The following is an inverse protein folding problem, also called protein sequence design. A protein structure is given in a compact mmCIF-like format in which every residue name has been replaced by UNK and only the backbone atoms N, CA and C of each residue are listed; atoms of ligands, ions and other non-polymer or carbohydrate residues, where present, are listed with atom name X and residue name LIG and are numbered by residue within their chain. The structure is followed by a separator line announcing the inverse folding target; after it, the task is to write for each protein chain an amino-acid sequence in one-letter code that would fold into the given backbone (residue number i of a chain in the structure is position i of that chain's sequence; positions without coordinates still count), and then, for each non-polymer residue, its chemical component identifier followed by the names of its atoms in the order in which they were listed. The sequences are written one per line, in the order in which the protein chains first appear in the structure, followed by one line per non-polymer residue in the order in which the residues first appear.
data_IF_039451566202
#
_entry.id   IF_039451566202
#
_cell.length_a   1.000
_cell.length_b   1.000
_cell.length_c   1.000
_cell.angle_alpha   90.00
_cell.angle_beta   90.00
_cell.angle_gamma   90.00
#
_symmetry.space_group_name_H-M   'P 1'
#
loop_
_entity.id
_entity.type
_entity.pdbx_description
1 polymer ?
#
# COMPACT_ATOMS: atom_id res chain seq x y z
N UNK A 1 12.40 9.07 17.37
CA UNK A 1 12.38 8.88 18.39
C UNK A 1 12.01 7.22 18.78
N UNK A 2 11.62 6.39 19.50
CA UNK A 2 11.27 5.63 20.16
C UNK A 2 12.42 4.10 21.22
N UNK A 3 11.54 3.00 21.16
CA UNK A 3 12.13 1.94 21.94
C UNK A 3 13.31 0.81 20.73
N UNK A 4 14.23 0.22 21.50
CA UNK A 4 14.91 -0.41 20.83
C UNK A 4 14.01 -1.85 20.11
N UNK A 5 14.21 -2.06 18.61
CA UNK A 5 13.40 -3.47 17.91
C UNK A 5 11.93 -2.27 17.76
N UNK A 6 11.84 -0.91 17.65
CA UNK A 6 10.59 -0.25 17.39
C UNK A 6 10.33 -0.12 15.41
N UNK A 7 11.63 -0.07 15.41
CA UNK A 7 11.92 -0.06 13.70
C UNK A 7 12.35 0.92 13.57
N UNK A 8 12.64 1.91 14.30
CA UNK A 8 13.14 3.52 13.98
C UNK A 8 14.13 3.56 12.70
N UNK A 9 15.22 2.79 12.60
CA UNK A 9 16.39 3.19 11.38
C UNK A 9 15.84 2.73 10.23
N UNK A 10 14.79 1.49 9.75
CA UNK A 10 14.12 1.29 9.18
C UNK A 10 13.30 2.06 8.63
N UNK A 11 12.60 2.96 9.86
CA UNK A 11 11.30 3.95 9.27
C UNK A 11 11.58 5.44 9.21
N UNK A 12 13.21 5.13 9.54
CA UNK A 12 14.10 6.83 8.81
C UNK A 12 14.31 6.47 7.64
N UNK A 13 14.85 5.19 6.95
CA UNK A 13 15.32 5.05 5.46
C UNK A 13 13.86 5.08 4.87
N UNK A 14 12.75 4.65 5.53
CA UNK A 14 11.17 4.33 4.56
C UNK A 14 11.11 5.96 4.30
N UNK A 15 11.05 6.92 5.35
CA UNK A 15 10.66 8.05 5.14
C UNK A 15 11.78 9.28 3.99
N UNK A 16 12.78 8.88 4.37
CA UNK A 16 13.73 9.01 3.28
C UNK A 16 13.68 8.82 1.82
N UNK A 17 13.00 7.43 1.82
CA UNK A 17 12.84 7.23 0.29
C UNK A 17 11.40 8.12 0.04
N UNK A 18 10.61 8.00 0.76
CA UNK A 18 9.24 9.01 0.51
C UNK A 18 9.36 9.91 -0.02
N UNK A 19 9.85 10.61 0.85
CA UNK A 19 10.16 12.38 0.92
C UNK A 19 11.29 12.62 -0.44
N UNK A 20 12.41 12.14 -0.65
CA UNK A 20 13.19 11.76 -1.65
C UNK A 20 12.57 11.09 -3.18
N UNK A 21 11.60 10.33 -3.32
CA UNK A 21 10.76 9.73 -4.44
C UNK A 21 9.85 10.61 -4.64
N UNK A 22 8.57 10.87 -3.81
CA UNK A 22 7.49 11.38 -4.13
C UNK A 22 7.60 13.26 -3.94
N UNK A 23 8.08 14.15 -3.00
CA UNK A 23 7.86 15.04 -2.86
C UNK A 23 9.01 15.22 -2.93
N UNK A 24 10.10 15.05 -4.01
CA UNK A 24 11.36 15.30 -4.69
C UNK A 24 12.22 15.76 -3.80
N UNK A 25 12.19 15.94 -2.48
CA UNK A 25 13.10 16.42 -1.44
C UNK A 25 14.39 15.65 -1.52
N UNK A 26 15.78 16.86 -0.99
CA UNK A 26 17.02 16.85 -1.40
C UNK A 26 17.30 16.07 0.03
N UNK A 27 17.28 14.80 0.55
CA UNK A 27 17.17 14.09 2.20
C UNK A 27 18.60 14.08 2.25
N UNK A 28 19.01 13.72 3.86
CA UNK A 28 20.46 13.10 4.46
C UNK A 28 19.69 12.30 5.56
N UNK A 29 20.13 11.41 5.86
CA UNK A 29 20.23 10.85 7.29
C UNK A 29 21.21 10.78 7.65
N UNK A 30 21.51 11.14 9.37
CA UNK A 30 22.46 10.91 10.44
C UNK A 30 21.68 9.74 11.27
N UNK A 31 23.04 8.73 11.74
CA UNK A 31 22.30 8.08 13.04
C UNK A 31 22.68 8.52 14.25
N UNK A 32 22.79 8.92 15.39
CA UNK A 32 23.00 9.22 16.20
C UNK A 32 22.87 7.53 17.78
N UNK A 33 22.63 6.45 16.61
CA UNK A 33 23.20 6.10 17.68
C UNK A 33 24.65 4.90 17.75
N UNK A 34 25.11 5.99 18.65
CA UNK A 34 26.75 5.45 19.09
C UNK A 34 27.05 4.78 19.53
N UNK A 35 26.04 3.76 20.66
CA UNK A 35 26.05 2.71 20.91
C UNK A 35 26.47 1.45 20.29
N UNK A 36 25.81 1.51 18.98
CA UNK A 36 25.88 0.37 18.83
C UNK A 36 26.24 0.67 17.31
N UNK A 37 27.53 0.60 16.81
CA UNK A 37 28.32 0.75 15.67
C UNK A 37 27.66 0.25 14.64
N UNK A 38 26.98 -0.98 14.84
CA UNK A 38 26.59 -1.95 13.56
C UNK A 38 25.27 -1.22 13.13
N UNK A 39 24.28 -0.04 13.91
CA UNK A 39 23.36 0.28 13.91
C UNK A 39 23.44 2.12 12.84
N UNK A 40 24.79 2.39 13.16
CA UNK A 40 25.02 3.69 12.31
C UNK A 40 25.14 2.92 11.11
N UNK A 41 25.97 1.90 10.81
CA UNK A 41 26.24 1.13 9.08
C UNK A 41 24.93 0.43 9.05
N UNK A 42 24.15 0.11 9.35
CA UNK A 42 22.41 -0.46 9.21
C UNK A 42 22.32 0.59 8.41
N UNK A 43 21.79 2.34 8.93
CA UNK A 43 21.41 2.90 8.78
C UNK A 43 22.47 3.18 7.28
N UNK A 44 23.52 3.83 7.28
CA UNK A 44 24.73 4.21 6.23
C UNK A 44 24.06 2.80 4.67
N UNK A 45 23.61 1.68 5.03
CA UNK A 45 23.54 0.69 4.21
C UNK A 45 22.34 0.70 3.68
N UNK A 46 21.21 0.64 4.51
CA UNK A 46 19.98 1.42 3.82
C UNK A 46 19.85 2.98 3.32
N UNK A 47 20.78 3.73 3.19
CA UNK A 47 20.42 5.04 2.66
C UNK A 47 21.18 4.47 1.32
N UNK A 48 22.41 3.61 1.11
CA UNK A 48 22.84 3.09 -0.38
C UNK A 48 21.72 2.42 -0.92
N UNK A 49 21.11 1.48 -0.10
CA UNK A 49 20.02 0.74 -1.00
C UNK A 49 18.95 1.63 -1.85
N UNK A 50 18.81 2.63 -1.04
CA UNK A 50 17.54 3.76 -1.66
C UNK A 50 18.02 5.06 -2.23
N UNK A 51 19.31 4.95 -1.77
CA UNK A 51 19.92 5.85 -2.84
C UNK A 51 19.84 7.55 -2.67
N UNK A 52 19.89 7.39 -1.08
CA UNK A 52 19.87 8.62 -0.10
C UNK A 52 20.92 9.27 0.79
N UNK A 53 21.48 10.19 0.82
CA UNK A 53 22.22 10.60 1.55
C UNK A 53 22.78 10.52 3.22
N UNK A 54 24.26 9.74 3.46
CA UNK A 54 23.77 9.31 4.83
C UNK A 54 24.74 10.40 5.65
N UNK A 55 25.08 10.77 6.60
CA UNK A 55 25.98 11.56 6.94
C UNK A 55 27.33 10.63 7.56
N UNK A 56 28.12 10.71 7.35
CA UNK A 56 29.53 9.66 7.33
C UNK A 56 29.79 9.91 8.52
N UNK A 57 30.42 8.25 9.42
CA UNK A 57 30.68 7.95 10.40
C UNK A 57 31.38 8.08 11.07
N UNK A 58 31.73 9.29 11.97
CA UNK A 58 33.49 9.83 12.41
C UNK A 58 33.32 8.82 14.00
N UNK A 59 34.03 8.13 14.05
CA UNK A 59 33.80 7.43 15.22
C UNK A 59 34.43 8.32 16.89
N UNK A 60 33.97 8.30 17.80
CA UNK A 60 34.10 8.77 18.98
C UNK A 60 33.50 10.01 19.44
N UNK A 61 32.56 10.32 18.53
CA UNK A 61 31.50 11.65 18.36
C UNK A 61 30.34 11.05 19.64
N UNK A 62 30.02 11.98 19.99
CA UNK A 62 28.51 11.89 20.98
C UNK A 62 27.43 12.27 19.84
N UNK A 63 25.92 11.82 20.48
CA UNK A 63 25.22 12.16 19.65
C UNK A 63 25.02 13.91 19.44
N UNK A 64 24.95 14.96 20.55
CA UNK A 64 25.11 15.72 20.05
C UNK A 64 26.20 16.47 19.20
N UNK A 65 27.46 16.06 18.79
CA UNK A 65 28.36 16.26 18.37
C UNK A 65 28.03 15.70 16.81
N UNK A 66 27.41 14.17 16.88
CA UNK A 66 26.64 14.01 15.46
C UNK A 66 25.62 14.87 15.03
N UNK A 67 25.15 15.44 15.81
CA UNK A 67 23.55 16.21 15.66
C UNK A 67 24.50 17.71 15.27
N UNK A 68 25.37 18.34 15.66
CA UNK A 68 25.82 19.58 15.24
C UNK A 68 26.64 19.64 14.30
N UNK A 69 27.10 18.57 13.80
CA UNK A 69 27.95 18.20 12.16
C UNK A 69 26.92 17.93 11.14
N UNK A 70 26.01 17.17 11.35
CA UNK A 70 24.91 16.92 10.61
C UNK A 70 23.98 18.18 10.34
N UNK A 71 23.44 18.95 11.15
CA UNK A 71 22.79 20.34 10.91
C UNK A 71 24.12 21.07 10.21
N UNK A 72 25.25 21.26 10.30
CA UNK A 72 25.96 21.73 9.23
C UNK A 72 26.01 21.56 7.84
N UNK A 73 26.57 20.28 8.38
CA UNK A 73 26.55 19.42 6.64
C UNK A 73 25.20 19.45 5.99
N UNK A 74 24.10 19.62 6.38
CA UNK A 74 22.75 19.45 5.66
C UNK A 74 22.62 20.85 4.62
N UNK A 75 22.93 21.87 5.69
CA UNK A 75 22.93 23.10 5.70
C UNK A 75 23.86 23.55 4.45
N UNK A 76 25.24 23.31 4.63
CA UNK A 76 26.63 23.56 3.74
C UNK A 76 26.09 22.59 2.14
N UNK A 77 26.06 21.65 1.97
CA UNK A 77 25.36 20.80 1.06
C UNK A 77 24.05 21.12 0.34
N UNK A 78 23.53 22.18 0.96
CA UNK A 78 21.82 22.44 0.64
C UNK A 78 20.53 21.08 0.32
N UNK A 79 20.50 20.38 1.80
CA UNK A 79 19.76 19.31 1.47
C UNK A 79 18.49 19.66 2.00
N UNK A 80 17.26 20.11 1.83
CA UNK A 80 15.92 20.09 1.83
C UNK A 80 15.49 19.20 3.55
N UNK A 81 15.88 18.40 3.81
CA UNK A 81 15.23 17.39 4.93
C UNK A 81 16.50 16.95 5.17
N UNK A 82 16.97 17.02 6.86
CA UNK A 82 17.55 16.09 7.51
C UNK A 82 16.52 15.37 8.83
N UNK A 83 16.80 14.10 9.06
CA UNK A 83 16.80 12.69 9.44
C UNK A 83 17.77 12.24 10.63
N UNK A 84 16.57 12.85 11.83
CA UNK A 84 18.01 12.31 12.53
C UNK A 84 17.66 10.76 13.34
N UNK A 85 18.13 9.86 13.31
CA UNK A 85 18.29 8.85 13.78
C UNK A 85 18.59 8.43 15.49
N UNK A 86 17.45 8.60 16.22
CA UNK A 86 17.93 8.23 17.41
C UNK A 86 17.99 6.80 18.17
N UNK A 87 19.20 6.74 18.73
CA UNK A 87 19.22 5.48 19.79
C UNK A 87 18.10 5.15 20.04
N UNK A 88 17.89 3.21 20.25
CA UNK A 88 16.90 3.12 21.26
C UNK A 88 17.60 2.30 22.03
N UNK A 89 16.92 2.15 23.42
CA UNK A 89 17.06 1.30 24.48
C UNK A 89 15.93 0.33 24.88
N UNK A 90 16.03 -1.13 25.22
CA UNK A 90 15.07 -1.57 25.72
C UNK A 90 14.35 -1.21 27.07
N UNK A 91 14.39 -0.61 27.64
CA UNK A 91 13.50 -0.01 28.84
C UNK A 91 13.94 1.73 28.44
N UNK A 92 12.41 2.38 29.16
CA UNK A 92 12.23 3.53 29.51
C UNK A 92 13.70 4.21 30.43
N UNK A 93 14.72 4.49 29.92
CA UNK A 93 15.50 5.25 31.13
C UNK A 93 15.99 6.65 30.79
N UNK A 94 15.64 6.98 32.03
CA UNK A 94 16.32 8.57 31.96
C UNK A 94 17.97 9.52 30.73
N UNK A 95 18.27 8.41 31.01
CA UNK A 95 19.88 8.46 29.90
C UNK A 95 19.51 8.79 28.39
N UNK A 96 18.40 8.11 28.33
CA UNK A 96 17.96 7.88 26.66
C UNK A 96 17.26 9.20 26.61
N UNK A 97 15.98 9.61 27.47
CA UNK A 97 15.65 10.55 27.46
C UNK A 97 16.08 11.94 27.17
N UNK A 98 17.02 11.93 28.48
CA UNK A 98 18.22 12.93 28.16
C UNK A 98 19.13 13.49 26.65
N UNK A 99 19.38 12.52 26.49
CA UNK A 99 20.15 11.95 25.31
C UNK A 99 19.46 13.11 23.71
N UNK A 100 18.10 12.01 23.61
CA UNK A 100 16.48 12.57 23.00
C UNK A 100 16.09 14.35 23.37
N UNK A 101 16.05 14.60 24.40
CA UNK A 101 16.23 15.78 24.72
C UNK A 101 17.04 16.62 24.48
N UNK A 102 18.00 16.59 24.54
CA UNK A 102 19.13 17.31 24.13
C UNK A 102 19.14 17.33 23.10
N UNK A 103 19.19 16.67 21.92
CA UNK A 103 19.08 16.14 20.53
C UNK A 103 18.19 17.28 19.96
N UNK A 104 17.34 17.07 20.68
CA UNK A 104 16.11 17.90 20.38
C UNK A 104 15.76 19.48 20.58
N UNK A 105 16.49 20.01 21.76
CA UNK A 105 16.84 20.90 21.84
C UNK A 105 17.76 21.55 20.79
N UNK A 106 19.03 21.06 20.56
CA UNK A 106 19.89 21.50 19.48
C UNK A 106 18.93 21.92 18.13
N UNK A 107 18.51 20.33 17.65
CA UNK A 107 18.22 20.06 16.28
C UNK A 107 16.66 21.54 16.00
N UNK A 108 16.16 21.77 17.11
CA UNK A 108 15.08 21.86 16.96
C UNK A 108 13.93 21.80 16.06
N UNK A 109 13.50 19.88 15.88
CA UNK A 109 13.03 19.52 14.45
C UNK A 109 11.89 19.88 14.46
N UNK A 110 11.36 20.21 13.13
CA UNK A 110 9.83 20.42 12.47
C UNK A 110 9.01 19.52 13.04
N UNK A 111 9.28 18.15 12.99
CA UNK A 111 8.97 17.49 13.42
C UNK A 111 9.56 16.34 14.24
N UNK A 112 9.22 15.99 15.52
CA UNK A 112 9.56 14.84 15.96
C UNK A 112 8.36 13.39 16.27
N UNK A 113 8.83 13.04 15.85
CA UNK A 113 8.26 11.42 15.71
C UNK A 113 8.47 10.14 16.52
N UNK A 114 7.55 9.91 17.27
CA UNK A 114 7.49 8.31 17.96
C UNK A 114 7.41 7.17 17.46
N UNK A 115 8.29 6.50 16.62
CA UNK A 115 8.40 5.42 16.40
C UNK A 115 7.95 4.28 17.02
N UNK A 116 6.83 3.23 17.11
CA UNK A 116 5.75 2.58 17.91
C UNK A 116 5.25 1.35 17.04
N UNK A 117 5.87 -0.12 17.91
CA UNK A 117 5.61 -1.27 17.47
C UNK A 117 3.73 -1.98 17.77
N UNK A 118 3.12 -1.49 16.77
CA UNK A 118 1.55 -1.70 17.23
C UNK A 118 1.66 -3.25 17.44
N UNK A 119 2.33 -4.11 17.53
CA UNK A 119 2.16 -5.48 18.65
C UNK A 119 2.19 -5.62 19.51
N UNK A 120 3.16 -4.66 20.19
CA UNK A 120 3.50 -4.23 21.79
C UNK A 120 2.10 -4.21 22.57
N UNK A 121 1.17 -4.25 21.93
CA UNK A 121 0.18 -4.00 22.36
C UNK A 121 0.07 -2.88 24.25
N UNK A 122 -0.39 -2.95 25.09
CA UNK A 122 -0.36 -2.07 26.05
C UNK A 122 1.03 -1.06 26.51
N UNK A 123 2.08 -2.01 25.98
CA UNK A 123 3.45 -1.34 26.48
C UNK A 123 3.84 -0.55 25.69
N UNK A 124 3.07 -0.33 24.32
CA UNK A 124 3.15 0.90 23.41
C UNK A 124 2.77 1.95 24.04
N UNK A 125 1.49 1.65 24.73
CA UNK A 125 0.86 3.02 24.95
C UNK A 125 1.53 3.40 26.40
N UNK A 126 2.31 2.89 27.26
CA UNK A 126 3.06 3.20 28.63
C UNK A 126 3.92 3.76 27.53
N UNK A 127 4.49 3.71 26.57
CA UNK A 127 6.07 3.94 25.94
C UNK A 127 5.56 5.41 25.31
N UNK A 128 4.61 5.03 24.34
CA UNK A 128 3.97 6.54 23.78
C UNK A 128 3.49 7.56 25.32
N UNK A 129 2.94 7.22 26.27
CA UNK A 129 3.04 8.29 27.45
C UNK A 129 4.23 9.01 27.81
N UNK A 130 5.46 7.81 28.22
CA UNK A 130 6.43 8.33 28.86
C UNK A 130 7.59 9.65 28.19
N UNK A 131 7.31 8.78 26.53
CA UNK A 131 8.10 9.61 25.56
C UNK A 131 7.26 11.44 25.23
N UNK A 132 6.10 11.01 25.48
CA UNK A 132 5.23 12.18 25.68
C UNK A 132 5.21 13.72 26.71
N UNK A 133 5.49 12.94 27.66
CA UNK A 133 5.78 13.77 28.89
C UNK A 133 7.24 14.39 29.06
N UNK A 134 8.04 13.94 28.31
CA UNK A 134 9.54 14.49 27.85
C UNK A 134 9.86 15.30 26.50
N UNK A 135 9.39 14.43 25.71
CA UNK A 135 9.78 14.97 24.33
C UNK A 135 8.79 15.95 23.52
N UNK A 136 8.49 16.90 22.74
CA UNK A 136 8.07 17.98 22.12
C UNK A 136 7.11 16.47 20.80
N UNK A 137 6.59 15.37 21.11
CA UNK A 137 6.13 14.86 19.94
C UNK A 137 5.06 15.60 19.14
N UNK A 138 5.44 15.42 18.03
CA UNK A 138 4.35 15.80 16.61
C UNK A 138 3.61 15.20 16.10
N UNK A 139 3.71 13.35 16.53
CA UNK A 139 3.12 12.45 15.91
C UNK A 139 3.69 11.52 16.27
N UNK A 140 2.53 9.74 16.00
CA UNK A 140 3.17 8.75 15.30
C UNK A 140 3.42 7.95 14.08
N UNK A 141 4.12 7.34 14.32
CA UNK A 141 4.74 6.34 13.16
C UNK A 141 4.01 4.77 13.90
N UNK A 142 3.52 4.22 13.13
CA UNK A 142 3.54 2.66 13.54
C UNK A 142 3.77 1.64 12.86
N UNK A 143 4.67 0.82 13.52
CA UNK A 143 5.57 -0.40 12.88
C UNK A 143 4.53 -1.66 13.00
N UNK A 144 4.44 -2.40 12.00
CA UNK A 144 4.25 -3.94 12.36
C UNK A 144 2.78 -3.72 12.05
N UNK A 145 2.09 -2.46 11.30
CA UNK A 145 0.69 -2.09 11.30
C UNK A 145 -0.35 -3.39 10.74
N UNK A 146 0.38 -4.10 9.52
CA UNK A 146 -0.01 -4.84 8.65
C UNK A 146 -0.77 -6.16 9.88
N UNK A 147 -0.24 -6.70 10.97
CA UNK A 147 -0.11 -7.34 12.08
C UNK A 147 -1.27 -6.92 12.63
N UNK A 148 -1.22 -5.77 12.93
CA UNK A 148 -2.62 -5.10 14.13
C UNK A 148 -4.30 -5.13 13.47
N UNK A 149 -4.83 -6.20 13.22
CA UNK A 149 -5.89 -5.94 12.17
C UNK A 149 -7.37 -5.15 13.06
N UNK A 150 -6.77 -5.37 14.06
CA UNK A 150 -7.91 -4.83 15.21
C UNK A 150 -7.76 -3.35 15.29
N UNK A 151 -6.80 -2.45 15.15
CA UNK A 151 -6.18 -1.15 15.41
C UNK A 151 -6.02 -0.90 16.94
N UNK A 152 -5.99 -1.81 17.98
CA UNK A 152 -5.88 -1.78 19.45
C UNK A 152 -4.97 -0.61 19.44
N UNK A 153 -3.81 -1.13 19.25
CA UNK A 153 -2.46 0.05 19.81
C UNK A 153 -2.82 1.24 19.08
N UNK A 154 -3.25 1.54 18.05
CA UNK A 154 -3.25 3.14 17.29
C UNK A 154 -4.39 3.33 17.56
N UNK A 155 -5.62 3.14 18.17
CA UNK A 155 -6.78 3.56 18.60
C UNK A 155 -6.18 4.26 20.29
N UNK A 156 -5.58 3.53 21.03
CA UNK A 156 -5.10 3.09 22.29
C UNK A 156 -3.86 4.64 22.57
N UNK A 157 -2.33 4.39 21.49
CA UNK A 157 -1.82 4.83 21.77
C UNK A 157 -2.61 6.82 21.41
N UNK A 158 -2.98 6.85 20.71
CA UNK A 158 -3.89 8.50 19.97
C UNK A 158 -4.77 8.63 21.09
N UNK A 159 -5.51 7.74 21.49
CA UNK A 159 -6.45 8.11 23.12
C UNK A 159 -6.00 9.11 24.01
N UNK A 160 -4.18 8.23 24.60
CA UNK A 160 -3.50 8.65 25.39
C UNK A 160 -2.82 9.92 25.11
N UNK A 161 -2.18 9.81 23.90
CA UNK A 161 -1.16 11.19 23.61
C UNK A 161 -1.81 12.52 22.85
N UNK A 162 -3.00 12.53 22.60
CA UNK A 162 -3.60 13.42 21.70
C UNK A 162 -3.16 13.19 20.23
N UNK A 163 -1.88 12.85 20.37
CA UNK A 163 -1.05 13.01 18.99
C UNK A 163 -1.32 12.52 17.76
N UNK A 164 -1.57 13.02 16.49
CA UNK A 164 -1.99 12.22 15.05
C UNK A 164 -0.82 10.67 14.67
N UNK A 165 -1.29 9.99 14.65
CA UNK A 165 -0.60 9.21 13.83
C UNK A 165 -0.54 9.94 12.54
N UNK A 166 0.56 9.64 11.88
CA UNK A 166 0.98 10.37 10.51
C UNK A 166 1.48 9.06 9.34
N UNK A 167 2.09 7.95 9.44
CA UNK A 167 2.51 6.79 9.16
C UNK A 167 2.14 5.47 9.88
N UNK A 168 2.07 4.40 8.62
CA UNK A 168 2.10 2.95 9.45
C UNK A 168 3.27 2.48 8.14
N UNK A 169 3.53 1.53 9.14
CA UNK A 169 4.44 0.77 8.45
C UNK A 169 4.02 -0.58 8.26
N UNK A 170 3.64 -1.09 6.98
CA UNK A 170 3.10 -2.44 6.60
C UNK A 170 3.51 -3.53 5.92
N UNK A 171 4.93 -3.85 6.74
CA UNK A 171 5.59 -4.82 5.93
C UNK A 171 7.20 -4.31 6.40
N UNK A 172 8.52 -5.30 5.18
CA UNK A 172 9.54 -5.05 5.71
C UNK A 172 10.27 -4.59 5.14
N UNK A 173 9.26 -4.59 3.81
CA UNK A 173 10.26 -3.59 2.45
C UNK A 173 10.45 -2.48 2.09
N UNK A 174 11.68 -1.25 2.06
CA UNK A 174 11.75 -0.06 2.32
C UNK A 174 10.77 0.94 1.45
N UNK A 175 9.73 0.40 0.94
CA UNK A 175 8.43 1.12 0.69
C UNK A 175 7.58 0.98 0.83
N UNK A 176 7.40 0.03 1.90
CA UNK A 176 6.37 -0.07 2.66
C UNK A 176 5.83 0.73 4.01
N UNK A 177 5.08 2.07 3.54
CA UNK A 177 5.10 3.28 4.47
C UNK A 177 3.80 3.68 3.94
N UNK A 178 2.99 3.87 4.82
CA UNK A 178 1.34 3.92 4.06
C UNK A 178 1.39 5.81 5.02
N UNK A 179 0.80 6.47 4.24
CA UNK A 179 0.64 8.08 5.28
C UNK A 179 -0.63 7.25 6.00
N UNK A 180 -1.13 7.76 7.02
CA UNK A 180 -2.18 7.49 7.88
C UNK A 180 -3.35 7.82 7.33
N UNK A 181 -4.52 7.47 7.16
CA UNK A 181 -5.82 7.75 6.87
C UNK A 181 -6.69 6.99 7.89
N UNK A 182 -7.54 8.04 8.65
CA UNK A 182 -8.32 7.47 9.11
C UNK A 182 -9.75 6.89 8.89
N UNK A 183 -10.03 7.01 7.34
CA UNK A 183 -11.12 6.54 6.96
C UNK A 183 -10.95 4.72 6.52
N UNK A 184 -9.86 5.04 6.04
CA UNK A 184 -9.19 3.57 5.79
C UNK A 184 -8.72 2.47 6.70
N UNK A 185 -8.19 2.77 7.94
CA UNK A 185 -7.90 2.53 9.06
C UNK A 185 -9.39 1.85 9.44
N UNK A 186 -10.40 2.60 9.51
CA UNK A 186 -11.70 2.63 9.98
C UNK A 186 -12.38 1.17 9.38
N UNK A 187 -12.37 1.64 8.13
CA UNK A 187 -12.83 0.22 7.02
C UNK A 187 -12.28 -1.03 7.14
N UNK A 188 -10.86 -0.91 7.58
CA UNK A 188 -9.70 -2.27 7.48
C UNK A 188 -10.38 -2.70 9.15
N UNK A 189 -10.59 -1.73 10.50
CA UNK A 189 -11.40 -2.72 11.51
C UNK A 189 -12.28 -2.74 11.30
N UNK A 190 -13.28 -1.96 10.53
CA UNK A 190 -14.72 -2.84 10.51
C UNK A 190 -15.22 -4.18 9.71
N UNK A 191 -13.70 -4.73 8.91
CA UNK A 191 -13.56 -5.64 7.92
C UNK A 191 -14.31 -5.26 6.50
N UNK A 192 -15.00 -3.91 6.14
CA UNK A 192 -15.26 -3.46 4.79
C UNK A 192 -14.03 -3.27 4.12
N UNK A 193 -12.81 -3.90 4.22
CA UNK A 193 -11.88 -4.24 3.13
C UNK A 193 -11.25 -2.74 2.78
N UNK A 194 -10.21 -2.78 2.03
CA UNK A 194 -9.79 -1.17 1.54
C UNK A 194 -9.90 -1.65 0.37
N UNK A 195 -11.31 -1.19 -0.16
CA UNK A 195 -11.25 -1.16 -1.90
C UNK A 195 -10.54 0.35 -2.72
N UNK A 196 -10.50 1.26 -2.01
CA UNK A 196 -9.79 2.28 -1.91
C UNK A 196 -8.18 2.17 -2.62
N UNK A 197 -7.20 1.20 -1.36
CA UNK A 197 -5.98 1.15 -1.31
C UNK A 197 -6.07 0.45 -2.79
N UNK A 198 -6.50 -0.40 -3.05
CA UNK A 198 -6.84 -1.61 -4.18
C UNK A 198 -6.71 -0.54 -5.48
N UNK A 199 -7.40 0.27 -5.59
CA UNK A 199 -7.75 1.05 -6.67
C UNK A 199 -6.59 2.72 -6.80
N UNK A 200 -6.52 2.60 -5.72
CA UNK A 200 -4.91 3.90 -5.92
C UNK A 200 -3.57 3.38 -6.35
N UNK A 201 -3.57 1.93 -5.77
CA UNK A 201 -2.33 0.48 -6.01
C UNK A 201 -2.52 0.45 -7.74
N UNK A 202 -3.77 0.31 -8.22
CA UNK A 202 -3.38 -0.09 -9.78
C UNK A 202 -3.59 1.22 -10.30
N UNK A 203 -3.76 2.30 -9.74
CA UNK A 203 -4.10 3.70 -10.99
C UNK A 203 -2.48 4.34 -10.53
N UNK A 204 -1.85 3.67 -9.51
CA UNK A 204 -0.19 4.33 -9.45
C UNK A 204 0.62 3.48 -10.37
N UNK A 205 0.58 2.13 -10.50
CA UNK A 205 1.39 1.48 -10.96
C UNK A 205 0.93 1.64 -12.77
N UNK A 206 -0.10 2.10 -13.26
CA UNK A 206 -0.24 2.24 -14.46
C UNK A 206 0.70 3.41 -15.33
N UNK A 207 1.51 3.08 -16.09
CA UNK A 207 2.39 3.40 -17.34
C UNK A 207 1.18 4.23 -17.92
N UNK A 208 0.67 5.42 -17.75
CA UNK A 208 -0.43 5.39 -19.08
C UNK A 208 -0.21 5.46 -20.57
N UNK A 209 1.38 5.59 -20.59
CA UNK A 209 1.64 4.86 -22.57
C UNK A 209 1.63 3.88 -22.59
N UNK A 210 1.92 2.83 -21.65
CA UNK A 210 1.60 1.20 -21.75
C UNK A 210 0.03 1.02 -21.66
N UNK A 211 -0.20 1.59 -20.42
CA UNK A 211 -1.81 1.20 -20.76
C UNK A 211 -2.82 1.59 -22.05
N UNK A 212 -2.39 2.73 -22.87
CA UNK A 212 -3.17 3.29 -23.85
C UNK A 212 -2.52 2.66 -25.34
N UNK A 213 -1.29 2.29 -25.07
CA UNK A 213 -0.44 0.91 -26.26
C UNK A 213 -1.45 -0.33 -26.09
N UNK A 214 -1.45 -1.00 -25.07
CA UNK A 214 -2.50 -2.14 -24.30
C UNK A 214 -3.69 -2.31 -25.13
N UNK A 215 -4.20 -1.11 -24.75
CA UNK A 215 -5.65 -0.86 -25.54
C UNK A 215 -5.89 -0.78 -26.51
N UNK A 216 -5.16 0.02 -27.83
CA UNK A 216 -4.82 -0.20 -28.55
C UNK A 216 -4.76 -1.76 -29.15
N UNK A 217 -3.66 -2.21 -28.68
CA UNK A 217 -4.02 -3.51 -29.07
C UNK A 217 -4.80 -4.30 -28.85
N UNK A 218 -5.55 -4.42 -27.41
CA UNK A 218 -6.77 -5.14 -27.34
C UNK A 218 -8.07 -4.65 -28.69
N UNK A 219 -8.37 -3.68 -28.54
CA UNK A 219 -9.00 -3.18 -29.61
C UNK A 219 -9.10 -3.59 -31.18
N UNK A 220 -7.18 -4.25 -31.87
CA UNK A 220 -7.26 -4.53 -32.45
C UNK A 220 -7.21 -6.30 -32.23
N UNK A 221 -8.15 -6.85 -31.18
CA UNK A 221 -7.91 -8.29 -31.38
C UNK A 221 -6.90 -9.04 -31.13
N UNK A 222 -5.51 -8.19 -30.67
CA UNK A 222 -4.70 -9.04 -30.75
C UNK A 222 -3.45 -8.83 -29.44
N UNK A 223 -3.20 -10.04 -29.14
CA UNK A 223 -2.86 -10.49 -27.58
C UNK A 223 -1.69 -11.20 -27.62
N UNK A 224 -0.67 -11.03 -27.42
CA UNK A 224 0.66 -12.11 -27.83
C UNK A 224 1.59 -11.80 -25.96
N UNK A 225 2.63 -12.94 -26.29
CA UNK A 225 3.43 -13.37 -24.82
C UNK A 225 3.47 -12.35 -24.13
N UNK A 226 4.42 -11.14 -24.66
CA UNK A 226 4.71 -10.13 -24.21
C UNK A 226 4.27 -9.49 -23.18
N UNK A 227 2.37 -9.09 -23.78
CA UNK A 227 1.26 -8.74 -23.00
C UNK A 227 0.96 -9.32 -22.05
N UNK A 228 0.82 -11.09 -22.32
CA UNK A 228 0.58 -11.72 -20.79
C UNK A 228 1.88 -11.67 -20.04
N UNK A 229 2.95 -11.38 -20.34
CA UNK A 229 4.08 -10.91 -19.16
C UNK A 229 3.97 -9.68 -18.75
N UNK A 230 4.04 -8.88 -19.53
CA UNK A 230 3.10 -7.56 -18.92
C UNK A 230 2.19 -7.70 -17.57
N UNK A 231 1.23 -8.36 -17.79
CA UNK A 231 0.29 -8.24 -17.03
C UNK A 231 0.39 -9.26 -15.67
N UNK A 232 1.41 -10.31 -16.24
CA UNK A 232 2.20 -11.26 -15.10
C UNK A 232 2.53 -10.45 -14.01
N UNK A 233 3.97 -9.32 -14.54
CA UNK A 233 4.52 -8.54 -13.91
C UNK A 233 3.91 -7.27 -13.20
N UNK A 234 2.70 -7.36 -13.77
CA UNK A 234 1.64 -6.02 -12.95
C UNK A 234 1.02 -7.08 -11.57
N UNK A 235 0.74 -8.10 -12.11
CA UNK A 235 -0.11 -9.26 -10.71
C UNK A 235 1.46 -9.09 -9.43
N UNK A 236 2.56 -9.08 -10.13
CA UNK A 236 3.52 -9.38 -9.05
C UNK A 236 3.96 -8.33 -8.39
N UNK A 237 3.81 -7.27 -9.00
CA UNK A 237 4.07 -6.13 -8.30
C UNK A 237 3.27 -5.43 -7.20
N UNK A 238 1.54 -5.40 -7.91
CA UNK A 238 0.81 -5.66 -6.83
C UNK A 238 0.64 -6.67 -5.75
N UNK A 239 1.73 -7.04 -5.38
CA UNK A 239 2.19 -8.01 -3.68
C UNK A 239 1.73 -9.14 -4.31
N UNK A 240 1.56 -9.94 -5.44
CA UNK A 240 1.10 -11.27 -6.12
C UNK A 240 -0.86 -11.36 -5.85
N UNK A 241 -1.03 -13.16 -5.90
CA UNK A 241 -2.22 -13.02 -6.16
C UNK A 241 -2.82 -12.51 -3.93
N UNK A 242 -1.69 -13.24 -3.47
CA UNK A 242 -1.93 -13.15 -1.96
C UNK A 242 -2.35 -11.55 -1.44
N UNK A 243 -1.50 -10.26 -2.11
CA UNK A 243 -1.54 -9.06 -1.92
C UNK A 243 -3.00 -8.43 -2.44
N UNK A 244 -3.64 -9.15 -3.66
CA UNK A 244 -4.43 -8.54 -4.09
C UNK A 244 -6.02 -9.16 -3.44
N UNK A 245 -5.70 -10.91 -2.80
CA UNK A 245 -7.15 -11.21 -1.71
C UNK A 245 -6.71 -10.48 -0.45
N UNK A 246 -5.54 -10.23 0.00
CA UNK A 246 -5.71 -9.46 1.15
C UNK A 246 -6.38 -7.87 1.27
N UNK A 247 -6.81 -7.68 -0.15
CA UNK A 247 -7.81 -6.22 -0.13
C UNK A 247 -9.47 -6.53 -0.03
N UNK A 248 -9.58 -7.33 -0.89
CA UNK A 248 -11.27 -8.12 -0.77
C UNK A 248 -11.76 -8.93 0.62
N UNK A 249 -13.00 -8.05 0.85
CA UNK A 249 -13.78 -8.24 2.10
C UNK A 249 -14.24 -9.85 1.87
N UNK A 250 -13.68 -10.52 2.89
CA UNK A 250 -14.60 -12.04 3.31
C UNK A 250 -14.29 -13.05 2.87
N UNK A 251 -12.83 -13.19 2.37
CA UNK A 251 -11.95 -14.14 1.63
C UNK A 251 -10.66 -14.88 2.78
N UNK A 252 -10.94 -14.16 4.02
CA UNK A 252 -10.21 -14.68 4.87
C UNK A 252 -10.07 -15.63 5.28
N UNK A 253 -10.70 -17.12 4.98
CA UNK A 253 -10.90 -18.24 4.89
C UNK A 253 -9.72 -18.74 4.40
N UNK A 254 -10.22 -18.73 2.54
CA UNK A 254 -9.19 -19.23 1.56
C UNK A 254 -7.83 -18.28 1.87
N UNK A 255 -7.29 -17.12 2.50
CA UNK A 255 -6.07 -17.02 2.61
C UNK A 255 -5.46 -17.81 3.70
N UNK A 256 -6.00 -18.60 4.37
CA UNK A 256 -4.77 -19.60 5.24
C UNK A 256 -4.43 -20.73 4.83
N UNK A 257 -5.86 -21.53 3.76
CA UNK A 257 -5.46 -22.81 2.94
C UNK A 257 -4.46 -22.10 1.60
N UNK A 258 -4.29 -21.19 1.32
CA UNK A 258 -3.78 -21.14 0.19
C UNK A 258 -2.36 -20.53 0.82
N UNK A 259 -1.87 -20.01 2.18
CA UNK A 259 -0.57 -19.87 2.39
C UNK A 259 0.42 -21.21 2.92
N UNK A 260 -0.46 -22.20 3.30
CA UNK A 260 -0.03 -23.00 3.15
C UNK A 260 0.62 -23.85 1.93
N UNK A 261 0.41 -23.36 0.63
CA UNK A 261 0.89 -24.09 -0.29
C UNK A 261 1.79 -22.85 -1.26
N UNK A 262 2.18 -21.82 -0.86
CA UNK A 262 3.50 -20.98 -1.52
C UNK A 262 3.07 -20.74 -2.79
N UNK A 263 2.31 -21.65 -3.43
CA UNK A 263 2.27 -21.93 -5.01
C UNK A 263 2.13 -21.04 -5.63
N UNK A 264 1.60 -19.98 -5.51
CA UNK A 264 1.02 -18.55 -6.28
C UNK A 264 2.02 -17.92 -7.60
N UNK A 265 2.74 -17.24 -6.43
CA UNK A 265 4.19 -16.70 -6.65
C UNK A 265 5.42 -17.29 -7.50
N UNK A 266 5.76 -18.44 -6.83
CA UNK A 266 6.34 -19.25 -7.44
C UNK A 266 5.88 -19.77 -9.19
N UNK A 267 4.86 -19.61 -9.09
CA UNK A 267 3.75 -19.85 -10.24
C UNK A 267 3.89 -18.79 -11.43
N UNK A 268 4.05 -17.57 -11.05
CA UNK A 268 4.21 -16.36 -11.84
C UNK A 268 5.85 -16.49 -12.11
N UNK A 269 6.39 -16.52 -11.44
CA UNK A 269 7.92 -16.49 -11.53
C UNK A 269 8.46 -17.59 -12.83
N UNK A 270 7.90 -18.65 -12.23
CA UNK A 270 8.09 -20.18 -13.61
C UNK A 270 7.54 -19.22 -15.12
N UNK A 271 6.20 -18.86 -15.53
CA UNK A 271 6.01 -18.34 -16.43
C UNK A 271 6.49 -17.61 -17.07
N UNK A 272 6.76 -16.49 -15.90
CA UNK A 272 7.60 -15.23 -16.46
C UNK A 272 8.99 -15.62 -16.74
N UNK A 273 10.00 -17.03 -16.49
CA UNK A 273 11.07 -17.50 -17.06
C UNK A 273 10.99 -18.01 -18.65
N UNK A 274 9.68 -18.73 -18.67
CA UNK A 274 9.00 -19.43 -19.91
C UNK A 274 9.32 -18.22 -20.60
N UNK A 275 8.48 -17.08 -20.64
CA UNK A 275 8.21 -16.73 -21.60
C UNK A 275 9.81 -15.59 -21.83
N UNK A 276 10.74 -15.42 -20.91
CA UNK A 276 11.86 -14.68 -21.10
C UNK A 276 13.21 -15.36 -21.44
N UNK A 277 12.97 -16.52 -21.42
CA UNK A 277 13.82 -17.76 -22.23
C UNK A 277 13.07 -17.57 -24.02
N UNK A 278 11.73 -17.09 -24.58
CA UNK A 278 11.61 -17.21 -25.96
C UNK A 278 12.28 -16.43 -26.56
N UNK A 279 12.58 -16.32 -27.65
CA UNK A 279 12.76 -15.08 -29.12
C UNK A 279 11.88 -13.96 -28.82
N UNK A 280 11.92 -12.67 -29.10
CA UNK A 280 11.09 -11.52 -29.25
C UNK A 280 9.96 -12.01 -30.88
N UNK A 281 10.84 -13.35 -31.80
CA UNK A 281 9.82 -13.45 -32.76
C UNK A 281 8.71 -14.68 -32.38
N UNK A 282 9.28 -15.60 -31.08
CA UNK A 282 8.60 -16.47 -30.44
C UNK A 282 7.19 -16.36 -29.78
N UNK A 283 7.90 -15.24 -28.98
CA UNK A 283 6.84 -14.55 -28.00
C UNK A 283 5.65 -13.89 -28.72
N UNK A 284 5.95 -13.28 -30.06
CA UNK A 284 4.67 -12.48 -31.08
C UNK A 284 4.45 -13.27 -31.85
N UNK A 285 4.52 -14.62 -31.71
CA UNK A 285 3.85 -15.53 -32.91
C UNK A 285 4.65 -16.93 -32.37
N UNK A 286 3.48 -17.06 -31.33
CA UNK A 286 3.62 -18.71 -30.71
C UNK A 286 3.68 -19.67 -31.28
N UNK A 287 3.05 -19.74 -32.35
CA UNK A 287 2.71 -20.82 -33.27
C UNK A 287 4.44 -21.43 -34.11
N UNK A 288 5.68 -20.38 -33.56
CA UNK A 288 6.71 -20.73 -34.40
C UNK A 288 7.27 -21.83 -33.21
N UNK A 289 7.04 -22.13 -32.07
CA UNK A 289 7.18 -23.13 -30.71
C UNK A 289 7.19 -24.39 -31.23
N UNK A 290 7.86 -24.74 -32.35
CA UNK A 290 7.86 -26.62 -32.72
C UNK A 290 8.60 -27.53 -31.05
N UNK A 291 8.94 -28.81 -31.76
CA UNK A 291 8.93 -29.80 -30.30
C UNK A 291 10.68 -29.28 -29.69
N UNK A 292 11.69 -29.21 -30.80
CA UNK A 292 13.26 -28.83 -30.37
C UNK A 292 13.02 -27.03 -29.83
N UNK A 293 12.01 -25.85 -30.46
CA UNK A 293 12.37 -24.84 -29.57
C UNK A 293 11.45 -24.78 -28.18
N UNK A 294 10.65 -25.84 -28.01
CA UNK A 294 10.40 -26.04 -26.40
C UNK A 294 10.68 -26.77 -25.52
N UNK A 295 11.86 -27.73 -26.25
CA UNK A 295 13.00 -28.34 -25.57
C UNK A 295 13.92 -27.26 -25.18
N UNK A 296 14.36 -26.41 -25.99
CA UNK A 296 15.12 -25.26 -25.72
C UNK A 296 14.79 -24.14 -24.70
N UNK A 297 13.34 -23.77 -25.00
CA UNK A 297 12.95 -23.27 -24.05
C UNK A 297 13.00 -23.49 -22.42
N UNK A 298 12.42 -24.66 -22.39
CA UNK A 298 12.43 -25.66 -21.08
C UNK A 298 13.46 -25.51 -20.22
N UNK A 299 14.47 -25.97 -21.14
CA UNK A 299 15.97 -25.78 -20.55
C UNK A 299 16.66 -24.78 -20.27
N UNK A 300 16.44 -23.18 -20.95
CA UNK A 300 16.30 -22.14 -20.57
C UNK A 300 15.85 -21.45 -18.79
N UNK A 301 14.62 -21.99 -19.16
CA UNK A 301 13.63 -21.31 -18.26
C UNK A 301 13.96 -22.37 -16.76
N UNK A 302 13.99 -23.35 -17.05
CA UNK A 302 14.34 -24.66 -15.75
C UNK A 302 13.35 -25.14 -15.52
N UNK A 303 12.31 -25.50 -16.11
CA UNK A 303 11.04 -25.71 -16.63
C UNK A 303 10.60 -27.22 -17.41
N UNK A 304 9.86 -27.86 -17.19
CA UNK A 304 9.03 -29.18 -18.34
C UNK A 304 8.92 -28.60 -19.56
N UNK A 305 8.72 -29.42 -20.68
CA UNK A 305 7.84 -29.01 -21.91
C UNK A 305 6.23 -28.91 -21.71
N UNK A 306 5.71 -29.79 -20.53
CA UNK A 306 4.54 -29.64 -20.29
C UNK A 306 4.18 -28.21 -20.05
N UNK A 307 4.77 -27.68 -19.20
CA UNK A 307 4.52 -26.19 -18.34
C UNK A 307 4.46 -25.37 -19.64
N UNK A 308 5.34 -25.35 -20.72
CA UNK A 308 5.56 -24.58 -21.78
C UNK A 308 3.82 -24.62 -22.54
N UNK A 309 3.57 -26.19 -22.83
CA UNK A 309 2.40 -26.25 -23.33
C UNK A 309 0.95 -25.92 -22.59
N UNK A 310 1.31 -26.24 -20.93
CA UNK A 310 -0.07 -25.05 -20.39
C UNK A 310 0.07 -23.79 -20.71
N UNK A 311 1.33 -23.26 -20.62
CA UNK A 311 1.31 -21.56 -20.60
C UNK A 311 0.50 -21.19 -22.32
N UNK A 312 0.95 -22.02 -23.25
CA UNK A 312 0.69 -21.96 -24.42
C UNK A 312 -1.01 -22.17 -24.43
N UNK A 313 -1.43 -22.90 -23.89
CA UNK A 313 -3.02 -22.93 -23.64
C UNK A 313 -3.70 -21.65 -23.16
N UNK A 314 -3.43 -21.14 -22.20
CA UNK A 314 -3.56 -20.24 -21.67
C UNK A 314 -3.63 -19.29 -22.27
N UNK A 315 -2.27 -18.65 -22.66
CA UNK A 315 -2.79 -17.82 -23.53
C UNK A 315 -3.38 -17.38 -25.09
N UNK A 316 -3.47 -18.78 -25.51
CA UNK A 316 -4.72 -19.24 -26.55
C UNK A 316 -6.05 -18.44 -26.15
N UNK A 317 -6.14 -19.13 -25.06
CA UNK A 317 -7.62 -19.17 -24.61
C UNK A 317 -7.83 -17.59 -24.36
N UNK A 318 -6.77 -17.03 -23.58
CA UNK A 318 -6.73 -15.52 -23.37
C UNK A 318 -7.01 -14.87 -24.63
N UNK A 319 -6.08 -15.43 -25.76
CA UNK A 319 -6.14 -14.12 -27.17
C UNK A 319 -7.44 -14.35 -27.52
N UNK A 320 -8.08 -15.95 -27.99
CA UNK A 320 -9.48 -15.94 -28.24
C UNK A 320 -10.65 -15.22 -27.75
N UNK A 321 -10.22 -15.11 -26.40
CA UNK A 321 -11.11 -14.15 -25.78
C UNK A 321 -11.03 -12.49 -26.48
N UNK A 322 -10.05 -11.98 -26.49
CA UNK A 322 -9.74 -10.84 -26.65
C UNK A 322 -10.01 -10.60 -27.96
N UNK A 323 -9.85 -11.41 -28.92
CA UNK A 323 -10.69 -11.78 -29.68
C UNK A 323 -12.09 -11.59 -29.73
N UNK A 324 -13.08 -12.51 -29.33
CA UNK A 324 -14.06 -12.26 -29.31
C UNK A 324 -14.69 -10.72 -28.77
N UNK A 325 -13.87 -10.34 -27.79
CA UNK A 325 -13.89 -9.23 -27.48
C UNK A 325 -13.84 -8.05 -28.31
N UNK A 326 -13.60 -7.85 -29.53
CA UNK A 326 -12.97 -6.89 -30.13
C UNK A 326 -13.98 -6.95 -31.37
N UNK A 327 -14.42 -8.20 -31.68
CA UNK A 327 -15.59 -8.17 -33.00
C UNK A 327 -16.61 -8.28 -32.78
N UNK A 328 -17.15 -8.40 -30.88
CA UNK A 328 -18.65 -8.79 -30.64
C UNK A 328 -18.86 -7.34 -29.96
N UNK A 329 -19.75 -6.00 -30.40
CA UNK A 329 -19.96 -4.82 -29.59
C UNK A 329 -21.19 -5.52 -28.65
N UNK A 330 -20.86 -4.86 -27.45
CA UNK A 330 -21.81 -5.07 -26.30
C UNK A 330 -22.43 -6.21 -25.66
N UNK A 331 -23.04 -7.03 -26.74
CA UNK A 331 -23.90 -8.30 -26.60
C UNK A 331 -22.68 -9.29 -25.81
N UNK A 332 -21.51 -9.41 -26.21
CA UNK A 332 -20.96 -10.49 -25.88
C UNK A 332 -20.42 -10.06 -24.66
N UNK A 333 -20.23 -9.23 -23.77
CA UNK A 333 -20.21 -8.95 -22.78
C UNK A 333 -21.13 -9.26 -21.58
N UNK A 334 -22.68 -9.11 -22.06
CA UNK A 334 -23.69 -9.74 -21.56
C UNK A 334 -23.66 -11.32 -21.37
N UNK A 335 -23.33 -12.24 -22.33
CA UNK A 335 -22.80 -13.15 -22.80
C UNK A 335 -21.74 -14.09 -20.98
N UNK A 336 -20.34 -12.96 -21.10
CA UNK A 336 -19.84 -13.01 -20.42
C UNK A 336 -19.65 -13.18 -19.01
N UNK A 337 -20.59 -11.97 -18.91
CA UNK A 337 -21.00 -12.03 -17.01
C UNK A 337 -22.30 -12.77 -17.04
N UNK A 338 -22.67 -13.78 -17.56
CA UNK A 338 -23.43 -14.75 -17.48
C UNK A 338 -22.87 -16.07 -17.32
N UNK A 339 -21.44 -15.71 -18.08
CA UNK A 339 -20.81 -17.35 -17.59
C UNK A 339 -20.00 -17.37 -16.26
N UNK A 340 -19.46 -16.07 -16.38
CA UNK A 340 -18.67 -15.62 -14.73
C UNK A 340 -19.52 -16.01 -13.69
N UNK A 341 -20.62 -15.64 -13.91
CA UNK A 341 -21.55 -15.94 -12.54
C UNK A 341 -21.47 -17.38 -12.32
N UNK A 342 -21.31 -18.31 -13.08
CA UNK A 342 -21.29 -19.68 -12.86
C UNK A 342 -20.63 -20.41 -12.01
N UNK A 343 -19.94 -19.94 -11.04
CA UNK A 343 -18.79 -20.69 -10.09
C UNK A 343 -19.84 -21.11 -9.28
N UNK A 344 -19.82 -21.84 -9.05
CA UNK A 344 -20.63 -22.82 -7.85
C UNK A 344 -19.89 -22.09 -6.32
N UNK A 345 -20.54 -21.15 -5.97
CA UNK A 345 -20.32 -20.94 -4.53
C UNK A 345 -20.47 -19.22 -4.28
N UNK A 346 -20.67 -18.60 -5.11
CA UNK A 346 -21.57 -17.36 -4.74
C UNK A 346 -22.99 -16.98 -5.15
N UNK A 347 -23.22 -17.62 -4.43
CA UNK A 347 -24.90 -17.44 -4.48
C UNK A 347 -25.39 -16.17 -4.08
N UNK A 348 -26.28 -15.55 -4.77
CA UNK A 348 -27.40 -14.09 -4.16
C UNK A 348 -26.84 -13.18 -4.04
N UNK A 349 -27.15 -12.19 -5.21
CA UNK A 349 -27.12 -10.43 -5.19
C UNK A 349 -26.30 -9.96 -6.43
N UNK A 350 -26.24 -10.35 -7.45
CA UNK A 350 -25.43 -10.04 -8.67
C UNK A 350 -25.96 -8.47 -8.78
N UNK A 351 -25.60 -7.32 -8.61
CA UNK A 351 -25.75 -5.76 -9.26
C UNK A 351 -26.83 -5.53 -10.32
N UNK A 352 -27.65 -5.21 -10.07
CA UNK A 352 -28.65 -5.11 -11.53
C UNK A 352 -28.50 -4.54 -12.43
N UNK A 353 -27.96 -5.14 -13.35
CA UNK A 353 -27.55 -4.43 -14.76
C UNK A 353 -28.20 -2.92 -15.14
N UNK A 354 -29.21 -3.35 -15.06
CA UNK A 354 -30.31 -1.98 -15.21
C UNK A 354 -30.14 -0.79 -14.58
N UNK A 355 -29.16 -1.08 -13.82
CA UNK A 355 -29.18 0.28 -12.54
C UNK A 355 -27.79 0.75 -12.98
N UNK A 356 -27.01 0.16 -13.91
CA UNK A 356 -25.16 0.23 -14.06
C UNK A 356 -25.63 0.63 -15.71
N UNK A 357 -26.89 0.92 -16.63
CA UNK A 357 -26.97 1.84 -17.72
C UNK A 357 -27.47 2.95 -17.31
N UNK A 358 -27.85 3.12 -16.03
CA UNK A 358 -28.52 4.75 -15.74
C UNK A 358 -27.40 5.18 -14.79
N UNK A 359 -26.00 4.69 -14.80
CA UNK A 359 -24.54 5.23 -14.86
C UNK A 359 -24.13 6.30 -15.68
N UNK A 360 -24.64 6.02 -16.99
CA UNK A 360 -23.66 5.82 -18.13
C UNK A 360 -24.55 6.72 -19.24
N UNK A 361 -24.28 7.82 -18.73
CA UNK A 361 -25.03 8.88 -19.65
C UNK A 361 -26.14 9.81 -19.69
N UNK A 362 -26.88 10.86 -19.18
CA UNK A 362 -27.77 11.87 -18.95
C UNK A 362 -28.86 12.19 -17.12
N UNK A 363 -28.74 13.48 -17.17
CA UNK A 363 -29.30 13.53 -15.94
C UNK A 363 -30.00 12.80 -15.02
N UNK A 364 -29.76 12.56 -13.72
CA UNK A 364 -30.41 11.89 -13.08
C UNK A 364 -31.94 12.11 -13.17
N UNK A 365 -32.45 10.91 -13.26
CA UNK A 365 -33.67 10.77 -12.78
C UNK A 365 -34.46 11.70 -11.13
N UNK A 366 -35.32 12.57 -11.42
CA UNK A 366 -35.95 12.94 -10.36
C UNK A 366 -36.81 12.09 -9.44
N UNK A 367 -36.82 11.52 -8.22
CA UNK A 367 -37.69 10.40 -7.36
C UNK A 367 -39.02 10.85 -7.51
N UNK A 368 -39.80 9.24 -7.91
CA UNK A 368 -41.05 9.79 -8.38
C UNK A 368 -42.13 10.01 -6.88
N UNK A 369 -43.30 10.64 -6.58
CA UNK A 369 -43.67 10.90 -5.85
C UNK A 369 -43.86 9.47 -4.88
N UNK A 370 -44.20 8.81 -4.96
CA UNK A 370 -44.07 7.24 -3.92
C UNK A 370 -43.09 7.27 -3.73
N UNK A 371 -41.77 7.39 -4.22
CA UNK A 371 -40.79 7.11 -3.63
C UNK A 371 -40.41 8.46 -2.55
N UNK A 372 -40.60 9.28 -2.95
CA UNK A 372 -40.45 10.30 -2.11
C UNK A 372 -41.26 10.28 -0.37
N UNK A 373 -42.26 9.59 -0.44
CA UNK A 373 -43.76 9.59 0.34
C UNK A 373 -43.31 8.51 0.89
N UNK A 374 -42.37 7.55 0.43
CA UNK A 374 -42.03 5.86 1.14
C UNK A 374 -40.74 6.66 1.98
N UNK A 375 -39.55 7.54 1.21
CA UNK A 375 -38.94 8.40 2.60
C UNK A 375 -39.51 9.15 3.88
N UNK A 376 -40.75 9.58 3.25
CA UNK A 376 -41.34 10.46 4.18
C UNK A 376 -42.02 9.60 5.53
N UNK A 377 -43.03 8.65 5.22
CA UNK A 377 -43.21 7.76 5.90
C UNK A 377 -42.47 6.54 6.90
N UNK A 378 -40.75 6.86 6.18
CA UNK A 378 -40.28 6.10 7.08
C UNK A 378 -39.48 7.24 8.00
N UNK A 379 -39.12 8.25 7.92
CA UNK A 379 -38.60 9.49 8.74
C UNK A 379 -40.03 9.65 9.80
N UNK A 380 -40.88 9.75 9.33
CA UNK A 380 -42.07 9.80 10.03
C UNK A 380 -42.15 9.00 11.56
N UNK A 381 -41.75 7.09 11.08
CA UNK A 381 -41.84 6.38 11.92
C UNK A 381 -40.69 6.49 12.68
N UNK A 382 -39.17 7.34 12.45
CA UNK A 382 -38.28 6.89 13.49
C UNK A 382 -38.55 8.48 14.52
N UNK A 383 -39.56 8.98 14.29
CA UNK A 383 -39.34 10.62 15.43
C UNK A 383 -40.29 10.56 16.22
N UNK A 384 -40.32 9.96 17.55
CA UNK A 384 -40.77 9.58 18.90
C UNK A 384 -39.62 9.89 19.76
N UNK A 385 -38.71 10.62 20.29
CA UNK A 385 -38.09 10.80 20.71
C UNK A 385 -37.41 12.56 21.25
N UNK A 386 -37.40 12.60 21.97
CA UNK A 386 -37.28 14.29 22.23
C UNK A 386 -35.60 14.37 22.45
N UNK A 387 -35.29 15.53 21.52
CA UNK A 387 -33.51 15.81 21.48
C UNK A 387 -33.81 17.11 23.02
N UNK A 388 -32.94 16.86 23.40
CA UNK A 388 -32.55 18.32 24.05
C UNK A 388 -31.49 18.98 23.79
N UNK A 389 -31.77 20.44 23.53
CA UNK A 389 -30.57 21.39 23.38
C UNK A 389 -30.04 21.54 22.24
N UNK A 390 -30.36 22.84 21.72
CA UNK A 390 -29.71 23.73 20.97
C UNK A 390 -28.17 23.58 20.30
N UNK A 391 -27.91 23.56 19.17
CA UNK A 391 -26.83 23.93 18.54
C UNK A 391 -26.75 25.72 18.19
N UNK A 392 -25.54 26.59 18.61
CA UNK A 392 -25.92 27.61 17.56
C UNK A 392 -24.67 27.73 16.88
N UNK A 393 -25.20 28.36 15.14
CA UNK A 393 -24.28 28.90 14.09
C UNK A 393 -24.33 28.21 13.13
N UNK A 394 -25.44 28.35 12.04
CA UNK A 394 -25.53 28.56 10.54
C UNK A 394 -26.29 29.67 10.61
N UNK A 395 -25.54 30.20 9.53
CA UNK A 395 -26.16 31.29 8.93
C UNK A 395 -27.34 31.29 7.55
N UNK A 396 -28.16 31.78 7.63
CA UNK A 396 -29.74 31.90 6.84
C UNK A 396 -29.32 31.76 5.31
N UNK A 397 -30.36 31.18 4.95
CA UNK A 397 -30.58 31.30 2.85
C UNK A 397 -31.56 32.20 3.31
N UNK A 398 -31.45 32.66 2.06
CA UNK A 398 -32.66 33.83 1.80
C UNK A 398 -33.89 33.63 1.34
N UNK A 399 -34.97 33.65 1.79
CA UNK A 399 -36.58 33.75 1.03
C UNK A 399 -36.17 34.48 -0.38
N UNK A 400 -36.62 33.62 -1.63
CA UNK A 400 -36.69 34.47 -2.91
C UNK A 400 -38.59 34.49 -2.59
N UNK A 401 -38.99 35.99 -2.58
CA UNK A 401 -39.94 36.34 -3.12
C UNK A 401 -40.70 35.74 -4.54
#
# INVERSE_FOLDING_TARGET
AGLQGSGKTTTSAKLALRLSKFDKKKVMMASLDTRRPAAMEQLATLGQQIEVATLPIVAGESAVQITRRALQSAKLQGFDVLILDTAGRITLDEGLMNEVAEVAEIAKPVETLLVADSLTGQDAVRTASAFHERLPLTGLVLTRADGDGRGGAMLSMRAVTGLPIKYLGAGEKVDALDVFDARRVAGRILGQGDIVALVEKAAGELDQAKAEKMARKLAKGQFDLDDLAGQLNQMKKMGGLQGIMGLLPGVAKLKNQMAENNVSDKMIDRQLAVISSMTKAERKKPDLLNASRKKRVAKGAGVEVQDINRLLKQHRQMADMVKSLSKGGGKNLQKMASMMGGLPGMGGGGPDMNRLKALGGGKMPEPSADEMKAIQDRLAGLGGGQLPGGLPGLPGFPKKN
#
